data_IF_888436732750
#
_entry.id   IF_888436732750
#
_cell.length_a   1.000
_cell.length_b   1.000
_cell.length_c   1.000
_cell.angle_alpha   90.00
_cell.angle_beta   90.00
_cell.angle_gamma   90.00
#
_symmetry.space_group_name_H-M   'P 1'
#
loop_
_entity.id
_entity.type
_entity.pdbx_description
1 polymer ?
#
# COMPACT_ATOMS: atom_id res chain seq x y z
N UNK A 1 -3.78 -11.60 -8.75
CA UNK A 1 -3.22 -9.72 -8.46
C UNK A 1 -4.60 -9.04 -7.97
N UNK A 2 -5.15 -8.44 -7.40
CA UNK A 2 -6.20 -7.17 -7.25
C UNK A 2 -6.30 -6.23 -8.59
N UNK A 3 -7.56 -6.14 -9.11
CA UNK A 3 -7.91 -5.25 -9.77
C UNK A 3 -8.02 -4.29 -9.97
N UNK A 4 -6.89 -3.27 -9.60
CA UNK A 4 -6.51 -1.98 -9.09
C UNK A 4 -7.05 -0.97 -10.75
N UNK A 5 -7.84 -1.17 -11.34
CA UNK A 5 -8.17 -0.20 -12.91
C UNK A 5 -8.67 1.36 -12.66
N UNK A 6 -9.64 1.10 -11.23
CA UNK A 6 -10.18 2.02 -11.02
C UNK A 6 -9.14 3.63 -10.10
N UNK A 7 -8.13 3.10 -10.24
CA UNK A 7 -6.97 3.98 -9.99
C UNK A 7 -6.90 4.93 -11.15
N UNK A 8 -6.93 5.80 -11.44
CA UNK A 8 -6.76 5.98 -12.74
C UNK A 8 -5.54 7.34 -12.76
N UNK A 9 -4.77 7.39 -11.79
CA UNK A 9 -3.49 8.01 -11.96
C UNK A 9 -2.47 6.70 -12.03
N UNK A 10 -1.74 6.61 -13.06
CA UNK A 10 -1.22 5.56 -13.31
C UNK A 10 -0.13 5.35 -12.25
N UNK A 11 0.28 6.20 -11.84
CA UNK A 11 1.87 6.07 -10.72
C UNK A 11 1.36 5.71 -9.50
N UNK A 12 0.19 6.06 -9.05
CA UNK A 12 -0.21 5.77 -7.54
C UNK A 12 -0.91 3.97 -7.85
N UNK A 13 -1.38 4.00 -9.10
CA UNK A 13 -1.92 2.63 -9.33
C UNK A 13 -0.44 1.69 -9.24
N UNK A 14 0.46 2.00 -9.74
CA UNK A 14 2.18 1.43 -9.91
C UNK A 14 2.02 1.01 -8.30
N UNK A 15 2.33 1.78 -7.12
CA UNK A 15 2.77 2.01 -6.21
C UNK A 15 1.46 0.54 -5.67
N UNK A 16 0.54 1.23 -5.47
CA UNK A 16 -0.70 0.57 -4.81
C UNK A 16 -0.35 -0.56 -4.92
N UNK A 17 -0.22 -1.25 -6.47
CA UNK A 17 0.02 -2.14 -7.20
C UNK A 17 1.08 -3.42 -6.44
N UNK A 18 2.78 -2.83 -6.40
CA UNK A 18 3.56 -3.09 -6.29
C UNK A 18 3.89 -2.94 -4.26
N UNK A 19 3.29 -2.12 -3.59
CA UNK A 19 2.49 -2.54 -2.00
C UNK A 19 1.58 -3.61 -1.56
N UNK A 20 0.58 -3.47 -2.68
CA UNK A 20 -0.04 -4.99 -2.19
C UNK A 20 0.21 -6.31 -2.78
N UNK A 21 1.42 -6.40 -4.00
CA UNK A 21 2.03 -7.55 -3.93
C UNK A 21 2.84 -8.03 -3.16
N UNK A 22 3.69 -7.16 -2.53
CA UNK A 22 4.91 -7.37 -1.01
C UNK A 22 3.74 -7.62 -0.01
N UNK A 23 3.19 -6.78 0.09
CA UNK A 23 2.51 -7.32 1.84
C UNK A 23 1.53 -8.67 1.72
N UNK A 24 1.23 -9.02 0.35
CA UNK A 24 0.19 -10.53 0.02
C UNK A 24 1.27 -11.20 0.22
N UNK A 25 2.81 -11.34 -0.65
CA UNK A 25 3.78 -12.41 -0.41
C UNK A 25 4.34 -12.56 1.28
N UNK A 26 4.23 -11.32 1.82
CA UNK A 26 4.70 -11.44 3.46
C UNK A 26 3.85 -11.90 4.56
N UNK A 27 2.41 -11.76 3.60
CA UNK A 27 1.04 -12.51 4.46
C UNK A 27 1.01 -11.21 5.82
N UNK A 28 1.51 -10.66 5.53
CA UNK A 28 1.01 -9.18 6.47
C UNK A 28 -0.47 -8.02 6.22
N UNK A 29 -1.20 -8.85 6.07
CA UNK A 29 -2.57 -8.09 6.06
C UNK A 29 -3.09 -7.57 7.49
N UNK A 30 -3.32 -8.96 8.01
CA UNK A 30 -4.01 -8.65 9.22
C UNK A 30 -3.07 -7.81 10.23
N UNK A 31 -2.05 -7.91 10.40
CA UNK A 31 -1.06 -7.02 10.89
C UNK A 31 -0.95 -5.48 10.08
N UNK A 32 -1.27 -5.15 9.23
CA UNK A 32 -1.51 -3.76 8.10
C UNK A 32 -2.91 -3.36 8.57
N UNK A 33 -3.88 -4.54 9.22
CA UNK A 33 -5.27 -4.13 9.43
C UNK A 33 -5.21 -3.26 10.93
N UNK A 34 -4.10 -3.76 11.77
CA UNK A 34 -4.23 -3.28 13.30
C UNK A 34 -3.08 -2.31 13.32
N UNK A 35 -1.92 -2.13 12.47
CA UNK A 35 -0.92 -1.08 12.97
C UNK A 35 -0.95 -0.23 12.64
N UNK A 36 -1.00 0.78 13.65
CA UNK A 36 -0.74 2.42 13.11
C UNK A 36 0.44 2.97 13.67
N UNK A 37 0.94 3.42 12.93
CA UNK A 37 2.36 4.53 12.73
C UNK A 37 2.05 5.45 14.04
N UNK A 38 2.96 6.14 14.67
CA UNK A 38 2.94 7.03 15.52
C UNK A 38 2.83 8.43 14.36
N UNK A 39 4.20 8.43 14.04
CA UNK A 39 4.77 9.44 13.01
C UNK A 39 4.48 9.13 11.22
N UNK A 40 3.41 8.34 11.09
CA UNK A 40 3.40 8.02 10.09
C UNK A 40 4.09 7.02 9.33
N UNK A 41 3.78 5.87 8.32
CA UNK A 41 4.97 5.21 7.74
C UNK A 41 5.94 5.60 7.40
N UNK A 42 6.15 6.69 6.74
CA UNK A 42 7.40 7.52 6.13
C UNK A 42 8.53 7.57 6.82
N UNK A 43 8.09 7.62 8.69
CA UNK A 43 9.26 7.56 9.50
C UNK A 43 8.79 6.38 10.41
N UNK A 44 8.42 5.63 10.25
CA UNK A 44 8.40 4.45 11.12
C UNK A 44 9.29 3.69 10.75
N UNK A 45 9.67 3.09 11.80
CA UNK A 45 10.83 1.86 12.17
C UNK A 45 10.75 0.88 12.27
N UNK A 46 9.48 0.38 12.63
CA UNK A 46 8.54 -1.15 12.70
C UNK A 46 9.25 -1.96 11.57
N UNK A 47 9.65 -3.17 12.12
CA UNK A 47 9.89 -4.21 11.26
C UNK A 47 9.45 -4.84 10.13
N UNK A 48 8.15 -4.77 9.77
CA UNK A 48 7.20 -5.40 9.09
C UNK A 48 6.93 -3.82 7.91
N UNK A 49 7.68 -2.43 8.42
CA UNK A 49 7.18 -1.39 7.17
C UNK A 49 8.58 -1.65 6.43
N UNK A 50 9.54 -2.09 6.92
CA UNK A 50 11.12 -2.13 6.58
C UNK A 50 11.04 -3.06 5.93
N UNK A 51 10.43 -3.73 6.19
CA UNK A 51 10.61 -5.70 5.31
C UNK A 51 9.54 -5.42 3.97
N UNK A 52 8.50 -4.61 4.16
CA UNK A 52 7.19 -4.35 2.96
C UNK A 52 8.15 -3.61 2.15
N UNK A 53 8.74 -2.63 2.87
CA UNK A 53 9.51 -0.89 1.72
C UNK A 53 10.94 -2.17 0.76
N UNK A 54 11.34 -2.98 1.45
CA UNK A 54 12.65 -4.03 1.14
C UNK A 54 12.04 -4.91 -0.14
N UNK A 55 11.13 -5.79 0.39
CA UNK A 55 10.03 -6.35 -0.76
C UNK A 55 9.44 -5.78 -1.94
N UNK A 56 9.03 -4.62 -1.50
CA UNK A 56 8.33 -4.06 -2.78
C UNK A 56 9.81 -3.55 -3.77
N UNK A 57 10.65 -3.12 -3.17
CA UNK A 57 11.96 -3.15 -4.25
C UNK A 57 12.89 -4.21 -4.97
N UNK A 58 12.08 -5.61 -4.58
CA UNK A 58 12.84 -6.98 -5.39
C UNK A 58 11.58 -7.60 -5.99
N UNK A 59 10.73 -6.84 -6.06
CA UNK A 59 9.32 -7.12 -7.29
C UNK A 59 9.71 -6.68 -8.47
N UNK A 60 9.53 -7.42 -9.50
CA UNK A 60 9.91 -6.98 -10.93
C UNK A 60 9.04 -5.38 -11.06
N UNK A 61 10.30 -5.05 -11.80
CA UNK A 61 9.64 -3.55 -12.31
C UNK A 61 9.25 -2.55 -11.40
N UNK A 62 10.25 -2.55 -10.22
CA UNK A 62 9.42 -1.40 -8.94
C UNK A 62 9.37 -0.30 -9.60
N UNK A 63 8.10 0.43 -9.24
CA UNK A 63 8.40 1.79 -9.13
C UNK A 63 9.13 2.74 -8.11
N UNK A 64 9.48 3.81 -8.60
CA UNK A 64 10.74 4.59 -7.49
C UNK A 64 9.62 4.95 -6.88
N UNK A 65 9.72 4.91 -5.33
CA UNK A 65 9.44 5.39 -4.25
C UNK A 65 10.31 6.51 -3.10
N UNK A 66 9.49 7.64 -3.66
CA UNK A 66 9.90 8.48 -2.41
C UNK A 66 9.75 8.26 -0.92
N UNK A 67 10.06 8.49 0.35
CA UNK A 67 9.07 8.79 2.04
C UNK A 67 7.89 8.74 1.50
N UNK A 68 7.29 10.36 1.19
CA UNK A 68 6.22 11.01 0.59
C UNK A 68 5.01 9.44 0.20
N UNK A 69 5.86 8.99 -1.16
CA UNK A 69 4.90 8.40 -1.61
C UNK A 69 4.83 7.20 -1.30
N UNK A 70 5.94 6.33 -0.22
CA UNK A 70 5.77 5.33 0.29
C UNK A 70 4.86 5.58 1.36
N UNK A 71 4.62 6.70 2.27
CA UNK A 71 3.66 6.68 3.11
C UNK A 71 2.01 6.85 2.96
N UNK A 72 1.83 7.42 1.82
CA UNK A 72 0.77 7.68 1.04
C UNK A 72 0.34 5.97 0.51
N UNK A 73 1.28 5.38 -0.57
CA UNK A 73 0.98 4.06 -0.61
C UNK A 73 0.79 3.19 0.37
N UNK A 74 1.29 3.28 1.56
CA UNK A 74 0.87 2.43 2.83
C UNK A 74 -0.28 2.60 3.40
N UNK A 75 -0.62 3.76 3.69
CA UNK A 75 -2.36 4.59 3.98
C UNK A 75 -3.39 4.05 2.99
N UNK A 76 -2.77 3.65 1.72
CA UNK A 76 -4.14 3.23 0.48
C UNK A 76 -3.98 1.41 1.31
N UNK A 77 -3.29 0.85 1.18
CA UNK A 77 -2.84 -0.80 1.39
C UNK A 77 -3.54 -0.91 3.12
N UNK A 78 -3.23 0.14 3.88
CA UNK A 78 -3.96 -0.05 5.33
C UNK A 78 -5.43 -0.06 5.25
N UNK A 79 -6.19 1.07 4.28
CA UNK A 79 -7.66 1.18 4.04
C UNK A 79 -7.90 -0.63 3.99
N UNK A 80 -7.61 -0.66 2.79
CA UNK A 80 -7.69 -2.27 1.76
C UNK A 80 -7.67 -3.00 3.27
N UNK A 81 -6.58 -2.86 3.45
CA UNK A 81 -6.83 -3.98 5.20
C UNK A 81 -8.01 -3.86 5.66
N UNK A 82 -8.60 -2.91 6.50
CA UNK A 82 -9.25 -2.54 7.13
C UNK A 82 -10.77 -2.67 6.95
N UNK A 83 -10.96 -2.11 5.34
CA UNK A 83 -12.21 -2.31 4.86
C UNK A 83 -12.36 -3.12 3.84
N UNK A 84 -11.32 -3.33 3.04
CA UNK A 84 -11.69 -4.55 1.57
C UNK A 84 -11.35 -3.63 0.58
N UNK A 85 -11.25 -4.43 -0.80
CA UNK A 85 -11.33 -4.16 -2.18
C UNK A 85 -11.93 -3.06 -2.72
N UNK A 86 -13.56 -3.56 -2.24
CA UNK A 86 -14.85 -2.84 -3.13
C UNK A 86 -14.95 -1.47 -2.18
N UNK A 87 -14.60 -1.36 -0.65
CA UNK A 87 -14.64 -0.25 -0.44
C UNK A 87 -14.05 0.54 -1.02
N UNK A 88 -12.66 0.01 -0.88
CA UNK A 88 -11.46 1.24 -1.55
C UNK A 88 -12.28 2.00 -2.87
N UNK A 89 -12.68 1.09 -3.71
CA UNK A 89 -13.08 1.34 -5.05
C UNK A 89 -14.19 2.03 -4.89
N UNK A 90 -15.14 1.91 -4.09
CA UNK A 90 -16.23 3.45 -4.11
C UNK A 90 -15.62 4.50 -3.68
N UNK A 91 -15.06 4.75 -2.13
CA UNK A 91 -14.19 5.76 -1.87
C UNK A 91 -13.51 6.71 -2.52
N UNK A 92 -12.71 5.77 -3.60
CA UNK A 92 -12.21 6.56 -4.83
C UNK A 92 -13.14 7.15 -6.11
N UNK A 93 -14.29 6.51 -5.79
CA UNK A 93 -15.25 7.06 -6.55
C UNK A 93 -16.28 8.17 -6.36
N UNK A 94 -16.35 8.14 -5.40
CA UNK A 94 -17.27 9.18 -4.48
C UNK A 94 -16.81 10.51 -4.19
N UNK A 95 -15.15 11.02 -3.94
CA UNK A 95 -14.55 11.74 -3.87
C UNK A 95 -14.60 12.50 -5.07
N UNK A 96 -15.11 12.40 -6.21
CA UNK A 96 -15.23 12.80 -7.00
C UNK A 96 -16.03 13.93 -7.56
#
# INVERSE_FOLDING_TARGET
MADLSFIRDTHTRSMVSNGHQAITQLELWSWMKTFEPENGFMFSTDPNVILIGETMNTLPNPPGHSGSSFGITMRHLQFIAKNGLEKYKEELTKNR
#
